data_IF_228540369119
#
_entry.id   IF_228540369119
#
_cell.length_a   1.000
_cell.length_b   1.000
_cell.length_c   1.000
_cell.angle_alpha   90.00
_cell.angle_beta   90.00
_cell.angle_gamma   90.00
#
_symmetry.space_group_name_H-M   'P 1'
#
loop_
_entity.id
_entity.type
_entity.pdbx_description
1 polymer ?
#
# COMPACT_ATOMS: atom_id res chain seq x y z
N UNK A 1 0.37 18.83 28.32
CA UNK A 1 1.25 19.18 27.27
C UNK A 1 1.81 20.16 27.45
N UNK A 2 3.05 20.49 27.44
CA UNK A 2 4.23 21.37 28.13
C UNK A 2 4.39 22.67 26.62
N UNK A 3 4.02 23.56 26.81
CA UNK A 3 4.70 24.65 25.53
C UNK A 3 5.28 25.68 25.55
N UNK A 4 6.50 25.45 25.27
CA UNK A 4 7.34 26.39 25.60
C UNK A 4 7.66 27.61 24.53
N UNK A 5 7.29 28.65 25.35
CA UNK A 5 7.43 30.03 24.59
C UNK A 5 8.66 30.78 24.74
N UNK A 6 9.39 31.07 23.80
CA UNK A 6 10.28 31.71 23.22
C UNK A 6 10.83 33.13 23.63
N UNK A 7 10.95 33.62 24.63
CA UNK A 7 10.60 35.06 25.90
C UNK A 7 11.93 35.16 26.23
N UNK A 8 12.75 34.36 27.49
CA UNK A 8 13.89 33.79 28.06
C UNK A 8 14.52 32.92 27.56
N UNK A 9 15.75 33.42 27.78
CA UNK A 9 16.79 31.92 27.33
C UNK A 9 16.71 30.90 28.62
N UNK A 10 16.84 31.89 29.80
CA UNK A 10 17.59 30.81 30.79
C UNK A 10 15.92 30.15 31.16
N UNK A 11 15.03 30.40 31.55
CA UNK A 11 13.89 29.84 31.25
C UNK A 11 13.59 28.54 30.31
N UNK A 12 13.63 29.19 29.09
CA UNK A 12 13.82 28.23 28.09
C UNK A 12 14.76 26.58 28.37
N UNK A 13 15.90 27.15 28.47
CA UNK A 13 16.69 25.69 28.70
C UNK A 13 16.15 24.91 30.16
N UNK A 14 15.82 25.30 30.80
CA UNK A 14 15.24 24.55 31.95
C UNK A 14 13.52 24.06 31.57
N UNK A 15 12.94 24.63 30.85
CA UNK A 15 12.05 24.05 30.41
C UNK A 15 12.00 23.04 29.41
N UNK A 16 12.66 23.39 28.47
CA UNK A 16 13.27 21.87 27.80
C UNK A 16 14.25 20.62 27.93
N UNK A 17 14.69 21.16 28.60
CA UNK A 17 15.44 20.53 30.07
C UNK A 17 14.34 19.13 30.75
N UNK A 18 13.57 19.90 31.20
CA UNK A 18 12.52 19.21 32.50
C UNK A 18 11.26 18.65 31.17
N UNK A 19 11.13 19.18 29.97
CA UNK A 19 10.11 18.32 28.92
C UNK A 19 10.96 16.84 28.87
N UNK A 20 12.28 17.34 28.06
CA UNK A 20 12.91 16.27 27.40
C UNK A 20 13.35 14.84 28.63
N UNK A 21 14.03 15.54 29.85
CA UNK A 21 13.89 14.31 31.13
C UNK A 21 12.45 13.55 31.47
N UNK A 22 11.44 14.28 31.21
CA UNK A 22 10.40 13.98 31.98
C UNK A 22 9.13 13.46 31.05
N UNK A 23 8.95 13.79 29.81
CA UNK A 23 7.74 13.14 28.83
C UNK A 23 8.41 13.03 27.40
N UNK A 24 9.61 13.34 26.87
CA UNK A 24 10.46 13.09 25.79
C UNK A 24 9.74 13.95 24.40
N UNK A 25 8.91 14.34 24.82
CA UNK A 25 8.12 15.64 24.38
C UNK A 25 7.68 17.05 24.48
N UNK A 26 7.46 17.88 23.32
CA UNK A 26 7.12 19.36 23.65
C UNK A 26 6.46 20.20 22.66
N UNK A 27 5.71 20.60 22.76
CA UNK A 27 5.25 22.08 21.43
C UNK A 27 6.16 23.64 21.40
N UNK A 28 7.00 23.61 20.42
CA UNK A 28 7.56 24.87 20.29
C UNK A 28 6.97 25.61 19.69
N UNK A 29 6.22 27.03 20.22
CA UNK A 29 5.13 28.42 19.66
C UNK A 29 6.82 29.59 19.38
N UNK A 30 6.45 30.75 18.62
CA UNK A 30 7.09 32.08 18.15
C UNK A 30 8.53 31.10 18.15
N UNK A 31 8.72 29.98 17.06
CA UNK A 31 9.66 29.91 16.65
C UNK A 31 10.47 30.38 15.30
N UNK A 32 10.11 31.58 14.89
CA UNK A 32 10.64 32.12 13.84
C UNK A 32 10.34 31.46 12.88
N UNK A 33 10.27 30.16 12.91
CA UNK A 33 9.93 30.07 11.21
C UNK A 33 8.13 30.36 10.72
N UNK A 34 8.47 30.60 9.24
CA UNK A 34 7.86 31.68 8.67
C UNK A 34 6.20 30.58 8.49
N UNK A 35 5.17 30.85 9.20
CA UNK A 35 3.93 29.56 9.01
C UNK A 35 3.33 28.99 7.39
N UNK A 36 3.79 30.49 6.32
CA UNK A 36 3.49 30.50 5.03
C UNK A 36 4.48 29.68 4.42
N UNK A 37 5.01 28.69 5.35
CA UNK A 37 5.88 27.84 4.55
C UNK A 37 5.09 26.28 4.83
N UNK A 38 4.99 26.06 5.75
CA UNK A 38 4.44 25.39 6.71
C UNK A 38 3.13 24.96 5.03
N UNK A 39 2.11 26.30 5.10
CA UNK A 39 1.01 26.22 4.15
C UNK A 39 1.33 25.94 2.67
N UNK A 40 2.38 26.22 1.86
CA UNK A 40 2.95 25.97 1.02
C UNK A 40 3.12 24.28 0.95
N UNK A 41 3.43 23.75 2.06
CA UNK A 41 3.91 22.05 1.71
C UNK A 41 2.01 21.40 1.68
N UNK A 42 1.12 22.17 1.77
CA UNK A 42 -0.58 22.24 1.82
C UNK A 42 -0.32 21.82 0.64
N UNK A 43 -0.21 20.73 -0.15
CA UNK A 43 -0.42 20.17 -1.74
C UNK A 43 -2.12 20.44 -1.41
N UNK A 44 -2.64 21.23 -2.42
CA UNK A 44 -4.06 21.17 -2.76
C UNK A 44 -4.43 19.81 -4.13
N UNK A 45 -5.32 19.48 -4.54
CA UNK A 45 -5.92 19.37 -5.26
C UNK A 45 -5.57 19.59 -7.04
N UNK A 46 -4.62 18.88 -7.32
CA UNK A 46 -4.33 19.76 -8.98
C UNK A 46 -5.23 19.06 -9.97
N UNK A 47 -6.32 19.77 -11.16
CA UNK A 47 -7.03 19.66 -12.43
C UNK A 47 -6.31 18.42 -13.01
N UNK A 48 -5.22 18.59 -13.28
CA UNK A 48 -3.92 17.99 -14.00
C UNK A 48 -3.62 16.16 -13.21
N UNK A 49 -3.73 16.15 -12.32
CA UNK A 49 -3.79 15.07 -11.47
C UNK A 49 -4.36 14.04 -12.15
N UNK A 50 -5.12 14.21 -12.99
CA UNK A 50 -6.06 13.21 -13.77
C UNK A 50 -4.70 12.73 -15.09
N UNK A 51 -4.10 13.03 -15.15
CA UNK A 51 -2.95 13.10 -16.72
C UNK A 51 -1.95 11.83 -16.22
N UNK A 52 -1.85 10.77 -17.08
CA UNK A 52 -1.05 9.92 -16.90
C UNK A 52 0.90 10.35 -16.63
N UNK A 53 0.99 9.80 -15.37
CA UNK A 53 2.10 10.59 -15.14
C UNK A 53 3.39 9.49 -15.63
N UNK A 54 4.25 9.57 -16.28
CA UNK A 54 5.44 9.07 -16.67
C UNK A 54 6.69 8.71 -15.60
N UNK A 55 6.81 7.40 -15.32
CA UNK A 55 7.25 7.11 -14.12
C UNK A 55 8.73 6.46 -14.55
N UNK A 56 9.27 7.47 -14.52
CA UNK A 56 11.22 6.48 -14.53
C UNK A 56 11.60 6.19 -13.88
N UNK A 57 12.21 4.59 -14.01
CA UNK A 57 13.03 3.95 -12.92
C UNK A 57 14.72 4.91 -13.23
N UNK A 58 14.76 5.27 -11.37
CA UNK A 58 16.02 5.14 -11.57
C UNK A 58 16.96 3.88 -10.99
N UNK A 59 17.44 3.22 -12.06
CA UNK A 59 18.32 2.06 -11.65
C UNK A 59 19.49 2.54 -11.08
N UNK A 60 20.13 1.61 -10.42
CA UNK A 60 21.45 1.64 -9.63
C UNK A 60 22.49 1.76 -10.80
N UNK A 61 23.76 1.43 -10.75
CA UNK A 61 24.81 1.62 -11.63
C UNK A 61 25.47 -0.07 -11.17
N UNK A 62 25.04 0.15 -10.16
CA UNK A 62 25.63 -1.83 -9.72
C UNK A 62 25.13 -2.65 -8.76
N UNK A 63 25.43 -3.87 -8.80
CA UNK A 63 25.28 -4.74 -10.07
C UNK A 63 24.97 -4.05 -11.64
N UNK A 64 25.83 -4.27 -12.65
CA UNK A 64 25.52 -3.78 -13.77
C UNK A 64 24.36 -4.91 -14.56
N UNK A 65 24.22 -5.52 -14.34
CA UNK A 65 22.91 -6.60 -14.54
C UNK A 65 21.78 -6.15 -14.10
N UNK A 66 21.84 -5.84 -12.94
CA UNK A 66 20.46 -5.32 -12.18
C UNK A 66 19.93 -5.16 -12.36
N UNK A 67 19.91 -4.26 -13.67
CA UNK A 67 18.27 -3.54 -14.43
C UNK A 67 17.47 -4.68 -15.26
N UNK A 68 18.56 -4.95 -16.15
CA UNK A 68 18.52 -6.15 -17.20
C UNK A 68 17.87 -7.16 -16.08
N UNK A 69 18.43 -8.08 -14.99
CA UNK A 69 17.61 -8.89 -14.23
C UNK A 69 16.14 -8.41 -13.96
N UNK A 70 16.11 -7.32 -12.96
CA UNK A 70 14.70 -6.83 -12.72
C UNK A 70 13.90 -6.70 -13.52
N UNK A 71 14.25 -6.15 -14.96
CA UNK A 71 13.28 -6.02 -15.71
C UNK A 71 12.59 -7.42 -16.50
N UNK A 72 13.70 -8.69 -16.62
CA UNK A 72 13.52 -9.75 -16.84
C UNK A 72 12.44 -10.68 -15.76
N UNK A 73 13.04 -10.26 -14.19
CA UNK A 73 12.14 -10.81 -13.47
C UNK A 73 10.49 -10.00 -13.47
N UNK A 74 10.44 -9.09 -13.27
CA UNK A 74 9.06 -8.35 -13.82
C UNK A 74 8.21 -9.23 -14.89
N UNK A 75 8.77 -9.39 -15.78
CA UNK A 75 8.07 -9.85 -17.28
C UNK A 75 7.52 -11.24 -16.59
N UNK A 76 8.51 -11.76 -16.03
CA UNK A 76 7.93 -13.25 -15.47
C UNK A 76 6.80 -13.25 -14.60
N UNK A 77 7.29 -12.20 -13.60
CA UNK A 77 6.00 -12.01 -12.89
C UNK A 77 4.50 -11.84 -13.10
N UNK A 78 4.96 -10.90 -14.74
CA UNK A 78 3.77 -10.41 -15.22
C UNK A 78 2.83 -11.39 -16.09
N UNK A 79 4.05 -12.52 -16.39
CA UNK A 79 3.04 -13.39 -16.93
C UNK A 79 2.51 -14.44 -16.16
N UNK A 80 3.17 -14.64 -14.92
CA UNK A 80 2.62 -15.29 -13.64
C UNK A 80 1.11 -14.60 -13.78
N UNK A 81 1.46 -13.19 -13.44
CA UNK A 81 -0.15 -12.64 -12.96
C UNK A 81 -1.19 -12.57 -13.38
N UNK A 82 -1.10 -12.67 -14.84
CA UNK A 82 -2.24 -12.94 -15.88
C UNK A 82 -2.51 -15.05 -15.70
N UNK A 83 -1.68 -15.62 -15.58
CA UNK A 83 -2.08 -17.00 -15.50
C UNK A 83 -2.76 -16.80 -13.71
N UNK A 84 -2.44 -16.56 -13.23
CA UNK A 84 -3.33 -16.33 -11.85
C UNK A 84 -5.05 -15.55 -11.90
N UNK A 85 -4.79 -14.71 -12.88
CA UNK A 85 -6.04 -13.70 -12.83
C UNK A 85 -7.01 -14.47 -13.64
N UNK A 86 -6.54 -15.26 -14.99
CA UNK A 86 -7.34 -15.97 -15.33
C UNK A 86 -8.08 -17.25 -14.39
N UNK A 87 -7.04 -17.81 -13.78
CA UNK A 87 -6.91 -18.75 -12.64
C UNK A 87 -8.94 -18.59 -11.82
N UNK A 88 -8.42 -16.99 -11.48
CA UNK A 88 -8.99 -16.23 -10.81
C UNK A 88 -10.58 -16.48 -11.20
N UNK A 89 -10.53 -15.49 -12.31
CA UNK A 89 -11.48 -15.54 -13.44
C UNK A 89 -12.29 -16.87 -13.36
N UNK A 90 -11.75 -18.07 -14.26
CA UNK A 90 -12.21 -19.41 -14.04
C UNK A 90 -13.53 -19.53 -12.54
N UNK A 91 -12.44 -19.26 -11.40
CA UNK A 91 -13.03 -19.70 -10.20
C UNK A 91 -13.90 -19.07 -9.60
N UNK A 92 -14.16 -17.92 -10.21
CA UNK A 92 -15.80 -17.03 -10.46
C UNK A 92 -17.27 -17.43 -11.07
N UNK A 93 -16.52 -18.59 -12.12
CA UNK A 93 -17.07 -18.84 -13.15
C UNK A 93 -17.49 -17.83 -14.25
N UNK A 94 -16.12 -16.95 -14.83
CA UNK A 94 -16.14 -16.10 -15.65
C UNK A 94 -15.36 -16.98 -17.10
N UNK A 95 -15.06 -16.85 -18.02
CA UNK A 95 -13.77 -16.73 -19.58
C UNK A 95 -12.98 -16.56 -18.61
N UNK A 96 -12.09 -17.45 -19.08
CA UNK A 96 -10.56 -16.84 -18.23
C UNK A 96 -9.85 -16.00 -19.07
N UNK A 97 -9.90 -15.29 -19.59
CA UNK A 97 -9.59 -13.84 -20.44
C UNK A 97 -10.40 -12.87 -20.14
N UNK A 98 -11.47 -13.22 -19.22
CA UNK A 98 -12.71 -11.73 -19.15
C UNK A 98 -12.05 -10.69 -18.67
N UNK A 99 -10.93 -10.97 -17.92
CA UNK A 99 -10.15 -9.84 -16.68
C UNK A 99 -9.04 -9.29 -17.75
N UNK A 100 -8.65 -9.62 -18.41
CA UNK A 100 -7.20 -9.64 -18.88
C UNK A 100 -7.16 -8.08 -20.45
N UNK A 101 -8.57 -7.95 -20.45
CA UNK A 101 -8.54 -6.37 -21.00
C UNK A 101 -8.25 -5.35 -20.27
N UNK A 102 -8.66 -5.21 -19.05
CA UNK A 102 -8.39 -4.19 -17.66
C UNK A 102 -6.63 -3.71 -17.89
N UNK A 103 -5.99 -4.67 -18.12
CA UNK A 103 -4.41 -4.60 -17.77
C UNK A 103 -3.79 -4.64 -19.41
N UNK A 104 -4.57 -4.05 -20.01
CA UNK A 104 -3.86 -3.25 -21.29
C UNK A 104 -3.64 -1.85 -21.32
N UNK A 105 -2.16 -1.85 -21.01
CA UNK A 105 -1.35 -0.55 -20.87
C UNK A 105 -1.22 -0.31 -19.30
N UNK A 106 -1.23 -1.26 -18.38
CA UNK A 106 -1.22 -1.82 -16.98
C UNK A 106 0.40 -0.25 -16.28
N UNK A 107 0.09 -0.11 -15.16
CA UNK A 107 1.56 0.89 -14.51
C UNK A 107 1.47 -0.51 -13.23
N UNK A 108 1.34 -1.79 -13.48
CA UNK A 108 2.38 -2.72 -12.54
C UNK A 108 3.73 -2.78 -12.25
N UNK A 109 4.33 -2.96 -11.12
CA UNK A 109 5.78 -2.26 -10.96
C UNK A 109 6.33 -3.45 -9.44
N UNK A 110 7.50 -3.46 -9.64
CA UNK A 110 8.20 -4.52 -8.35
C UNK A 110 8.69 -3.01 -7.56
N UNK A 111 8.72 -3.52 -6.31
CA UNK A 111 9.13 -2.85 -5.22
C UNK A 111 10.15 -3.59 -4.82
N UNK A 112 11.01 -3.03 -4.00
CA UNK A 112 12.26 -3.97 -3.21
C UNK A 112 12.22 -3.15 -1.64
N UNK A 113 11.63 -4.17 -0.68
CA UNK A 113 11.62 -3.38 0.40
C UNK A 113 12.46 -4.42 1.48
N UNK A 114 13.80 -2.94 2.11
CA UNK A 114 14.45 -3.58 3.18
C UNK A 114 13.87 -3.60 4.69
N UNK A 115 14.03 -4.25 5.56
CA UNK A 115 13.72 -4.04 6.63
C UNK A 115 15.10 -4.62 7.53
N UNK A 116 15.47 -3.42 8.35
CA UNK A 116 16.83 -3.07 9.37
C UNK A 116 16.34 -3.95 10.40
N UNK A 117 17.32 -4.71 10.95
CA UNK A 117 16.99 -5.47 12.80
C UNK A 117 16.90 -3.45 13.23
N UNK A 118 15.54 -4.50 14.75
CA UNK A 118 15.39 -3.48 15.35
C UNK A 118 15.48 -4.10 16.98
N UNK A 119 16.47 -3.11 17.36
CA UNK A 119 16.09 -3.57 18.94
C UNK A 119 15.62 -3.79 19.68
N UNK A 120 14.15 -3.00 19.72
CA UNK A 120 12.72 -3.14 20.40
C UNK A 120 11.84 -3.74 19.12
N UNK A 121 11.99 -4.64 18.66
CA UNK A 121 10.84 -4.87 17.63
C UNK A 121 9.53 -5.22 18.27
N UNK A 122 8.83 -4.89 19.39
CA UNK A 122 7.88 -5.12 20.16
C UNK A 122 6.65 -3.50 19.87
N UNK A 123 7.61 -2.79 20.27
CA UNK A 123 7.53 -1.04 19.75
C UNK A 123 7.41 -0.58 18.55
N UNK A 124 7.89 -1.29 17.47
CA UNK A 124 7.32 -0.60 16.13
C UNK A 124 6.88 -2.10 14.83
N UNK A 125 6.51 -1.67 13.52
CA UNK A 125 6.03 -2.17 12.97
C UNK A 125 6.98 -2.13 11.73
N UNK A 126 7.17 -3.23 10.85
CA UNK A 126 8.59 -2.99 9.74
C UNK A 126 7.52 -1.87 8.48
N UNK A 127 6.17 -2.82 8.06
CA UNK A 127 5.14 -1.93 7.10
C UNK A 127 3.75 -1.98 8.38
N UNK A 128 3.58 -1.82 8.59
CA UNK A 128 2.39 -0.56 9.08
C UNK A 128 0.58 -2.11 8.64
N UNK A 129 -0.63 -1.79 8.66
CA UNK A 129 -1.29 -2.61 8.87
C UNK A 129 -1.78 -2.02 7.35
N UNK A 130 -2.30 -2.84 6.13
CA UNK A 130 -3.30 -2.51 4.93
C UNK A 130 -3.34 -3.70 4.63
N UNK A 131 -4.22 -3.07 3.45
CA UNK A 131 -4.73 -3.76 2.60
C UNK A 131 -4.19 -3.72 1.13
N UNK A 132 -3.82 -4.03 0.15
CA UNK A 132 -3.24 -3.86 -1.05
C UNK A 132 -4.46 -3.33 -2.21
N UNK A 133 -3.87 -2.48 -3.24
CA UNK A 133 -4.81 -1.69 -3.89
C UNK A 133 -5.49 -2.03 -5.13
N UNK A 134 -4.36 -3.18 -5.27
CA UNK A 134 -4.77 -3.22 -6.54
C UNK A 134 -5.46 -4.62 -6.90
N UNK A 135 -5.21 -5.44 -8.05
CA UNK A 135 -5.83 -6.78 -8.40
C UNK A 135 -5.69 -8.25 -7.68
N UNK A 136 -3.80 -8.24 -7.95
CA UNK A 136 -3.21 -9.25 -7.07
C UNK A 136 -1.68 -8.95 -6.65
N UNK A 137 -0.74 -8.97 -5.76
CA UNK A 137 0.48 -8.70 -5.15
C UNK A 137 0.91 -10.10 -5.20
N UNK A 138 2.33 -10.59 -6.03
CA UNK A 138 3.24 -11.86 -5.67
C UNK A 138 4.34 -11.19 -5.40
N UNK A 139 4.40 -11.94 -3.76
CA UNK A 139 5.93 -11.34 -2.99
C UNK A 139 6.33 -12.61 -2.96
N UNK A 140 7.99 -12.50 -3.75
CA UNK A 140 9.20 -13.22 -3.31
C UNK A 140 9.52 -12.66 -0.94
N UNK A 141 10.14 -13.60 -0.65
CA UNK A 141 10.34 -13.14 0.56
C UNK A 141 11.86 -14.20 0.81
N UNK A 142 12.47 -13.66 1.83
CA UNK A 142 13.52 -14.20 1.86
C UNK A 142 12.95 -15.66 3.55
N UNK A 143 13.90 -15.71 4.19
CA UNK A 143 14.11 -16.73 5.03
C UNK A 143 13.52 -16.38 6.57
N UNK A 144 13.53 -15.18 6.59
CA UNK A 144 13.85 -14.49 7.90
C UNK A 144 12.36 -14.63 8.07
N UNK A 145 11.25 -14.28 7.73
CA UNK A 145 9.95 -14.19 7.77
C UNK A 145 9.56 -12.88 7.85
N UNK A 146 8.50 -12.39 9.10
CA UNK A 146 7.77 -11.45 9.53
C UNK A 146 6.26 -11.02 8.73
N UNK A 147 6.39 -11.48 7.63
CA UNK A 147 4.49 -11.18 7.35
C UNK A 147 3.88 -11.67 7.98
N UNK A 148 2.55 -11.09 8.42
CA UNK A 148 1.38 -11.49 9.27
C UNK A 148 0.28 -10.82 8.06
N UNK A 149 -1.02 -11.99 8.11
CA UNK A 149 -2.67 -11.78 7.70
C UNK A 149 -3.15 -11.72 8.66
N UNK A 150 -4.02 -11.10 8.69
CA UNK A 150 -5.38 -11.03 9.50
C UNK A 150 -6.55 -11.94 9.03
N UNK A 151 -6.87 -12.93 10.21
CA UNK A 151 -7.71 -13.87 9.73
C UNK A 151 -8.64 -13.36 9.63
N UNK A 152 -9.70 -14.05 8.54
CA UNK A 152 -11.01 -13.53 8.81
C UNK A 152 -11.86 -14.03 9.94
N UNK A 153 -11.58 -15.26 10.41
CA UNK A 153 -12.66 -15.86 10.98
C UNK A 153 -12.80 -15.36 12.37
N UNK A 154 -11.76 -15.08 12.81
CA UNK A 154 -11.47 -14.38 14.68
C UNK A 154 -10.51 -12.93 14.34
N UNK A 155 -9.87 -12.34 13.42
CA UNK A 155 -9.12 -11.09 13.90
C UNK A 155 -7.92 -11.55 14.31
N UNK A 156 -7.52 -12.80 14.17
CA UNK A 156 -6.24 -12.73 14.76
C UNK A 156 -4.73 -12.12 13.63
N UNK A 157 -4.22 -12.21 14.39
CA UNK A 157 -2.61 -12.13 13.52
C UNK A 157 -2.14 -13.28 13.31
N UNK A 158 -1.96 -14.11 11.78
CA UNK A 158 -1.04 -15.05 11.30
C UNK A 158 0.20 -14.86 10.89
N UNK A 159 1.25 -15.53 11.13
CA UNK A 159 2.61 -15.37 10.96
C UNK A 159 2.56 -16.65 8.99
N UNK A 160 3.14 -15.69 8.42
CA UNK A 160 3.22 -16.62 7.12
C UNK A 160 4.54 -16.77 7.23
N UNK A 161 4.90 -18.49 7.26
CA UNK A 161 6.08 -18.61 7.46
C UNK A 161 6.92 -18.59 5.99
N UNK A 162 7.84 -18.40 6.28
CA UNK A 162 9.07 -18.62 5.05
C UNK A 162 8.73 -20.02 4.33
N UNK A 163 8.80 -20.32 2.93
CA UNK A 163 8.57 -21.06 2.00
C UNK A 163 9.69 -20.89 0.94
N UNK A 164 11.12 -21.38 0.97
CA UNK A 164 12.05 -21.21 0.14
C UNK A 164 11.78 -21.14 -1.38
N UNK A 165 11.66 -20.80 -2.79
CA UNK A 165 11.29 -21.10 -3.70
C UNK A 165 10.00 -20.91 -4.07
N UNK A 166 8.63 -20.67 -2.82
CA UNK A 166 7.63 -20.10 -3.07
C UNK A 166 7.19 -18.63 -3.17
N UNK A 167 6.63 -18.50 -3.96
CA UNK A 167 5.95 -16.82 -3.86
C UNK A 167 4.34 -16.91 -3.21
N UNK A 168 4.78 -15.62 -2.15
CA UNK A 168 3.27 -15.26 -1.76
C UNK A 168 2.54 -14.74 -2.86
N UNK A 169 1.01 -14.57 -2.60
CA UNK A 169 -0.01 -14.47 -3.70
C UNK A 169 -1.23 -14.23 -2.35
N UNK A 170 -1.24 -12.56 -2.77
CA UNK A 170 -2.53 -12.08 -2.02
C UNK A 170 -3.32 -11.19 -3.23
N UNK A 171 -4.86 -11.46 -3.23
CA UNK A 171 -5.96 -10.58 -3.61
C UNK A 171 -5.66 -9.36 -2.93
N UNK A 172 -5.91 -8.60 -4.09
CA UNK A 172 -5.62 -6.64 -3.52
C UNK A 172 -7.64 -6.54 -3.85
N UNK A 173 -7.93 -5.57 -3.56
CA UNK A 173 -8.74 -4.78 -3.05
C UNK A 173 -10.06 -4.44 -4.59
N UNK A 174 -8.97 -3.90 -5.44
CA UNK A 174 -9.93 -4.44 -7.18
C UNK A 174 -10.17 -5.85 -7.72
N UNK A 175 -9.74 -7.13 -6.75
CA UNK A 175 -10.85 -8.18 -7.02
C UNK A 175 -11.81 -8.35 -5.98
N UNK A 176 -11.41 -7.88 -4.69
CA UNK A 176 -12.63 -7.79 -3.85
C UNK A 176 -13.95 -6.89 -4.44
N UNK A 177 -13.58 -5.86 -5.47
CA UNK A 177 -14.46 -5.39 -5.47
C UNK A 177 -15.15 -5.75 -7.20
N UNK A 178 -14.33 -6.36 -7.43
CA UNK A 178 -14.96 -7.51 -8.95
C UNK A 178 -15.65 -8.63 -8.65
N UNK A 179 -15.56 -9.09 -7.78
CA UNK A 179 -15.79 -10.41 -6.94
C UNK A 179 -17.23 -10.11 -6.02
N UNK A 180 -17.52 -8.75 -5.83
CA UNK A 180 -18.61 -8.44 -4.35
C UNK A 180 -18.28 -8.74 -3.55
N UNK A 181 -17.47 -8.89 -3.17
CA UNK A 181 -17.13 -9.34 -1.37
C UNK A 181 -17.35 -10.81 -1.70
N UNK A 182 -17.05 -11.83 -3.20
CA UNK A 182 -16.59 -12.90 -2.74
C UNK A 182 -15.50 -13.63 -2.32
N UNK A 183 -14.23 -12.60 -2.59
CA UNK A 183 -12.74 -13.37 -2.51
C UNK A 183 -13.16 -11.87 -1.24
N UNK A 184 -11.95 -11.41 -0.66
CA UNK A 184 -11.30 -10.80 0.42
C UNK A 184 -10.00 -10.20 -0.02
N UNK A 185 -9.64 -8.79 0.39
CA UNK A 185 -8.46 -8.09 0.41
C UNK A 185 -8.19 -8.31 1.67
N UNK A 186 -7.13 -9.34 2.07
CA UNK A 186 -6.82 -9.42 3.33
C UNK A 186 -5.75 -8.27 3.95
N UNK A 187 -5.68 -7.96 5.68
CA UNK A 187 -5.04 -7.05 5.69
C UNK A 187 -3.70 -7.69 6.17
N UNK A 188 -2.77 -7.12 6.14
CA UNK A 188 -1.41 -7.71 6.28
C UNK A 188 -0.59 -6.87 6.73
N UNK A 189 0.44 -7.36 7.66
CA UNK A 189 1.55 -6.11 8.28
C UNK A 189 3.08 -6.97 8.31
N UNK A 190 3.85 -6.34 8.69
CA UNK A 190 5.25 -7.14 8.83
C UNK A 190 5.78 -6.69 9.62
N UNK A 191 6.08 -7.36 10.38
CA UNK A 191 6.99 -7.53 11.89
C UNK A 191 8.28 -7.46 11.73
N UNK A 192 9.28 -6.25 12.51
CA UNK A 192 10.46 -6.52 12.56
C UNK A 192 11.29 -7.57 13.43
N UNK A 193 12.63 -7.76 13.16
CA UNK A 193 13.02 -8.63 14.52
C UNK A 193 14.33 -7.87 14.91
N UNK A 194 15.00 -8.48 15.81
CA UNK A 194 16.28 -7.69 16.43
C UNK A 194 17.58 -8.61 16.18
N UNK A 195 17.29 -9.54 15.14
CA UNK A 195 18.58 -10.48 14.95
C UNK A 195 19.03 -10.04 13.57
N UNK A 196 18.08 -10.09 12.40
CA UNK A 196 18.40 -10.06 10.82
C UNK A 196 17.39 -9.59 9.94
N UNK A 197 18.21 -8.69 9.36
CA UNK A 197 17.72 -7.69 8.47
C UNK A 197 16.72 -8.68 7.53
N UNK A 198 15.75 -8.27 7.03
CA UNK A 198 14.32 -8.86 5.86
C UNK A 198 14.54 -8.17 4.94
N UNK A 199 14.42 -8.77 3.59
CA UNK A 199 14.05 -8.61 2.15
C UNK A 199 13.02 -8.83 1.52
N UNK A 200 12.33 -8.02 0.81
CA UNK A 200 11.26 -8.54 -0.13
C UNK A 200 10.62 -7.98 -1.18
N UNK A 201 10.15 -8.97 -2.03
CA UNK A 201 10.28 -8.55 -3.70
C UNK A 201 8.73 -8.39 -3.52
N UNK A 202 7.77 -7.56 -3.09
CA UNK A 202 6.39 -8.04 -3.97
C UNK A 202 6.41 -7.48 -5.81
N UNK A 203 5.76 -7.86 -6.56
CA UNK A 203 5.16 -7.65 -7.81
C UNK A 203 4.01 -6.88 -7.17
N UNK A 204 3.28 -5.84 -7.56
CA UNK A 204 2.28 -5.25 -6.96
C UNK A 204 1.71 -5.20 -8.95
N UNK A 205 0.38 -5.75 -8.90
CA UNK A 205 -0.57 -6.10 -10.61
C UNK A 205 -1.90 -5.49 -10.97
N UNK A 206 -1.93 -4.47 -11.33
CA UNK A 206 -2.88 -3.32 -11.63
C UNK A 206 -3.15 -3.10 -12.42
N UNK A 207 -4.52 -2.66 -12.79
CA UNK A 207 -5.25 -2.52 -13.66
C UNK A 207 -4.56 -1.31 -14.89
N UNK A 208 -5.07 -1.01 -15.99
CA UNK A 208 -5.06 0.59 -16.59
C UNK A 208 -5.66 1.39 -15.90
N UNK A 209 -4.94 2.82 -15.83
CA UNK A 209 -5.52 3.98 -15.01
C UNK A 209 -7.12 4.28 -15.39
N UNK A 210 -7.10 4.05 -16.87
CA UNK A 210 -8.57 4.52 -17.19
C UNK A 210 -9.64 3.11 -17.16
N UNK A 211 -9.61 2.44 -15.92
CA UNK A 211 -10.35 1.04 -16.25
C UNK A 211 -11.84 1.73 -14.77
N UNK A 212 -12.65 1.72 -14.96
CA UNK A 212 -13.87 1.75 -13.87
C UNK A 212 -13.92 0.62 -13.18
N UNK A 213 -13.94 0.65 -11.57
CA UNK A 213 -13.93 -0.97 -11.00
C UNK A 213 -15.08 -0.81 -10.76
N UNK A 214 -16.19 -1.81 -10.70
CA UNK A 214 -17.41 -1.81 -10.45
C UNK A 214 -17.24 -3.84 -10.08
N UNK A 215 -18.35 -3.82 -9.25
CA UNK A 215 -18.78 -5.25 -9.27
C UNK A 215 -18.75 -6.00 -10.68
N UNK A 216 -18.71 -7.07 -11.30
CA UNK A 216 -18.69 -7.65 -12.41
C UNK A 216 -20.02 -8.22 -12.33
N UNK A 217 -21.31 -7.78 -13.22
CA UNK A 217 -22.18 -7.98 -14.11
C UNK A 217 -22.40 -9.98 -13.78
N UNK A 218 -21.60 -10.22 -14.08
CA UNK A 218 -21.87 -11.93 -14.55
C UNK A 218 -21.64 -12.58 -12.97
N UNK A 219 -21.19 -12.12 -11.55
CA UNK A 219 -20.80 -12.35 -9.66
C UNK A 219 -22.10 -11.66 -9.49
N UNK A 220 -23.30 -10.95 -9.89
CA UNK A 220 -24.75 -10.93 -9.40
C UNK A 220 -25.90 -11.79 -10.00
N UNK A 221 -26.16 -12.31 -9.29
CA UNK A 221 -27.02 -12.85 -10.01
C UNK A 221 -28.22 -13.01 -9.18
N UNK A 222 -29.45 -13.87 -8.88
CA UNK A 222 -30.67 -13.59 -7.84
C UNK A 222 -30.52 -14.16 -6.44
N UNK A 223 -29.63 -15.08 -6.59
CA UNK A 223 -28.98 -15.51 -5.31
C UNK A 223 -27.96 -15.07 -4.72
N UNK A 224 -27.09 -14.19 -5.08
CA UNK A 224 -26.31 -13.43 -4.50
C UNK A 224 -26.72 -11.57 -4.29
N UNK A 225 -26.11 -11.11 -3.31
CA UNK A 225 -26.57 -9.97 -3.14
C UNK A 225 -26.27 -8.75 -4.29
N UNK A 226 -27.18 -7.43 -4.37
CA UNK A 226 -26.88 -6.70 -5.17
C UNK A 226 -25.66 -5.81 -4.84
N UNK A 227 -25.31 -4.90 -5.99
CA UNK A 227 -23.98 -4.71 -6.15
C UNK A 227 -23.50 -4.19 -4.92
N UNK A 228 -22.57 -4.04 -4.12
CA UNK A 228 -22.12 -3.96 -2.46
C UNK A 228 -21.20 -2.36 -3.12
N UNK A 229 -20.98 -2.27 -4.17
CA UNK A 229 -19.87 -0.64 -4.23
C UNK A 229 -20.23 -0.19 -6.00
N UNK A 230 -20.66 1.14 -5.45
CA UNK A 230 -20.59 2.28 -6.69
C UNK A 230 -19.13 1.62 -7.19
N UNK A 231 -19.43 2.52 -8.50
CA UNK A 231 -18.12 2.53 -9.56
C UNK A 231 -17.39 3.41 -9.83
N UNK A 232 -15.81 3.01 -9.75
CA UNK A 232 -15.04 4.37 -9.53
C UNK A 232 -13.71 4.26 -10.39
N UNK A 233 -13.30 5.39 -10.87
CA UNK A 233 -11.87 4.96 -11.58
C UNK A 233 -10.69 4.76 -10.91
N UNK A 234 -9.72 3.54 -10.80
CA UNK A 234 -8.89 3.19 -11.08
C UNK A 234 -7.37 4.56 -11.00
N UNK A 235 -7.45 4.99 -12.02
CA UNK A 235 -6.36 5.85 -11.71
C UNK A 235 -6.49 7.12 -11.04
N UNK A 236 -7.85 7.73 -11.00
CA UNK A 236 -8.38 8.67 -9.46
C UNK A 236 -7.82 8.28 -8.01
N UNK A 237 -8.58 6.67 -8.05
CA UNK A 237 -8.15 6.45 -6.73
C UNK A 237 -6.86 6.16 -6.02
N UNK A 238 -6.09 5.34 -6.96
CA UNK A 238 -4.83 4.67 -6.90
C UNK A 238 -3.89 6.61 -6.51
N UNK A 239 -4.30 7.22 -7.90
CA UNK A 239 -3.39 8.41 -7.58
C UNK A 239 -4.19 9.39 -6.03
N UNK A 240 -4.90 9.56 -6.13
CA UNK A 240 -5.62 10.12 -4.11
C UNK A 240 -4.96 9.00 -3.40
N UNK A 241 -4.75 8.16 -3.49
CA UNK A 241 -4.29 7.16 -2.48
C UNK A 241 -2.54 7.57 -2.44
N UNK A 242 -2.27 7.29 -3.70
CA UNK A 242 -0.32 8.20 -3.34
C UNK A 242 -0.59 9.61 -3.20
N UNK A 243 -1.26 10.44 -3.12
CA UNK A 243 -0.96 11.87 -2.66
C UNK A 243 -0.98 11.96 -0.88
N UNK A 244 -2.03 11.26 -0.59
CA UNK A 244 -2.51 11.33 0.90
C UNK A 244 -1.15 10.81 1.78
N UNK A 245 -0.02 10.13 1.42
CA UNK A 245 1.05 9.90 1.86
C UNK A 245 1.97 11.09 2.18
N UNK A 246 1.76 12.13 0.92
CA UNK A 246 2.40 13.60 1.13
C UNK A 246 1.85 15.03 1.61
N UNK A 247 0.67 14.87 1.52
CA UNK A 247 -0.55 16.22 1.72
C UNK A 247 -1.71 15.95 2.84
N UNK A 248 -1.64 16.04 3.90
CA UNK A 248 -2.31 16.38 4.63
C UNK A 248 -4.40 16.42 4.19
N UNK A 249 -4.89 15.69 3.13
CA UNK A 249 -6.29 16.03 2.95
C UNK A 249 -6.90 16.24 4.50
N UNK A 250 -8.26 17.33 4.27
CA UNK A 250 -9.37 17.55 5.07
C UNK A 250 -9.88 16.28 5.08
N UNK A 251 -9.56 14.93 4.46
CA UNK A 251 -10.78 13.57 3.88
C UNK A 251 -9.47 12.76 4.45
N UNK A 252 -10.32 11.38 5.03
CA UNK A 252 -9.75 10.30 5.56
C UNK A 252 -9.26 9.86 4.31
N UNK A 253 -8.32 8.46 4.33
CA UNK A 253 -7.37 8.34 3.27
C UNK A 253 -8.10 7.54 2.38
N UNK A 254 -8.58 7.62 1.05
CA UNK A 254 -9.66 7.06 0.66
C UNK A 254 -9.29 5.35 0.58
N UNK A 255 -10.07 4.55 1.03
CA UNK A 255 -10.65 3.03 1.01
C UNK A 255 -11.54 2.69 0.01
N UNK A 256 -11.57 1.47 -0.46
CA UNK A 256 -12.32 1.16 -1.09
C UNK A 256 -13.66 1.14 -0.34
N UNK A 257 -13.80 0.51 0.75
CA UNK A 257 -15.13 1.01 1.78
C UNK A 257 -15.75 2.41 1.59
N UNK A 258 -15.39 3.31 1.00
CA UNK A 258 -16.41 4.89 0.88
C UNK A 258 -16.46 4.94 -0.52
N UNK A 259 -16.36 3.44 -0.99
CA UNK A 259 -17.64 2.79 -2.77
C UNK A 259 -18.66 1.87 -2.12
N UNK A 260 -18.87 1.21 -1.06
CA UNK A 260 -19.63 0.52 -0.42
C UNK A 260 -21.46 1.43 -0.53
N UNK A 261 -21.88 0.41 -1.44
CA UNK A 261 -23.39 1.09 -1.33
C UNK A 261 -24.06 0.73 0.49
N UNK A 262 -24.43 1.99 0.74
CA UNK A 262 -25.01 1.48 2.44
C UNK A 262 -26.79 1.51 2.06
#
# INVERSE_FOLDING_TARGET
MIVVILTDIGVLIAEIGNACEKWGFFQVINHGVPLEKLERLEVTVDPDDLKPTQLINCWPQSPPEFKEDAQEYARDLEKLAFKLLELIALSLGLAADRLNGYFKDHASFVRLNYYPSCPSPQLVLGLNRHKDAGALTILAQDVVGGLQVRRKSDGEWVSVRPNPGAFIVNVGDIVQVWSNDKYESVEHRVMVNSEKERLSIPFFFHPAHYIMVKPLEETIDDETPPPKYNEYNWGVYFATKRKNNFKKLPVENIQVAHFKIV
#
